data_IF_770195121448
#
_entry.id   IF_770195121448
#
_cell.length_a   1.000
_cell.length_b   1.000
_cell.length_c   1.000
_cell.angle_alpha   90.00
_cell.angle_beta   90.00
_cell.angle_gamma   90.00
#
_symmetry.space_group_name_H-M   'P 1'
#
loop_
_entity.id
_entity.type
_entity.pdbx_description
1 polymer ?
#
# COMPACT_ATOMS: atom_id res chain seq x y z
N UNK A 1 4.92 22.36 -6.48
CA UNK A 1 5.66 24.19 -7.03
C UNK A 1 5.40 23.40 -8.79
N UNK A 2 4.70 24.16 -9.94
CA UNK A 2 4.42 24.01 -11.30
C UNK A 2 5.40 24.32 -12.27
N UNK A 3 5.63 23.15 -13.06
CA UNK A 3 6.13 23.13 -14.52
C UNK A 3 6.40 24.50 -15.17
N UNK A 4 5.36 25.16 -14.81
CA UNK A 4 5.00 26.48 -15.65
C UNK A 4 5.62 27.53 -14.79
N UNK A 5 5.70 27.53 -13.71
CA UNK A 5 6.89 28.15 -12.52
C UNK A 5 8.40 27.92 -12.98
N UNK A 6 8.84 27.21 -13.61
CA UNK A 6 10.09 26.67 -13.88
C UNK A 6 11.06 27.36 -14.78
N UNK A 7 9.47 27.28 -15.78
CA UNK A 7 10.13 27.35 -17.38
C UNK A 7 9.56 28.87 -17.45
N UNK A 8 8.82 29.72 -16.45
CA UNK A 8 8.57 31.46 -16.53
C UNK A 8 10.13 31.88 -16.41
N UNK A 9 10.76 31.40 -15.15
CA UNK A 9 11.58 31.55 -14.55
C UNK A 9 13.19 31.14 -15.07
N UNK A 10 12.97 30.51 -16.35
CA UNK A 10 14.53 29.77 -16.91
C UNK A 10 14.97 28.82 -16.24
N UNK A 11 14.29 28.21 -15.06
CA UNK A 11 15.23 27.25 -14.57
C UNK A 11 15.04 25.83 -15.26
N UNK A 12 13.88 25.64 -15.81
CA UNK A 12 14.04 23.93 -16.03
C UNK A 12 15.50 23.80 -16.45
N UNK A 13 16.42 24.01 -16.52
CA UNK A 13 17.73 23.70 -17.28
C UNK A 13 18.62 22.93 -15.68
N UNK A 14 18.22 23.77 -15.27
CA UNK A 14 18.98 24.07 -13.85
C UNK A 14 18.70 22.91 -12.75
N UNK A 15 17.26 22.78 -12.44
CA UNK A 15 16.73 22.41 -11.77
C UNK A 15 16.09 20.86 -12.30
N UNK A 16 16.28 19.79 -11.50
CA UNK A 16 15.60 18.79 -11.75
C UNK A 16 14.32 18.64 -11.34
N UNK A 17 13.72 18.40 -12.30
CA UNK A 17 11.61 18.10 -11.95
C UNK A 17 11.45 16.88 -12.14
N UNK A 18 10.93 16.15 -11.25
CA UNK A 18 10.39 14.49 -11.38
C UNK A 18 9.23 14.44 -11.16
N UNK A 19 8.64 13.59 -11.66
CA UNK A 19 6.94 13.17 -10.58
C UNK A 19 7.49 11.52 -10.59
N UNK A 20 7.26 11.26 -9.41
CA UNK A 20 6.55 9.66 -8.91
C UNK A 20 4.87 9.61 -8.64
N UNK A 21 4.38 8.40 -9.34
CA UNK A 21 3.23 8.39 -9.85
C UNK A 21 2.91 7.46 -9.06
N UNK A 22 1.54 7.79 -8.44
CA UNK A 22 1.18 7.14 -6.75
C UNK A 22 -0.26 6.32 -7.36
N UNK A 23 -1.05 6.53 -8.17
CA UNK A 23 -1.73 5.00 -9.28
C UNK A 23 -1.22 3.91 -9.81
N UNK A 24 -1.70 2.97 -9.51
CA UNK A 24 -1.22 1.75 -9.73
C UNK A 24 -1.58 1.23 -10.92
N UNK A 25 -2.15 1.93 -11.43
CA UNK A 25 -3.04 1.27 -13.17
C UNK A 25 -3.98 2.38 -14.03
N UNK A 26 -4.84 2.73 -13.27
CA UNK A 26 -5.45 3.98 -13.95
C UNK A 26 -5.72 5.27 -13.62
N UNK A 27 -4.57 5.49 -14.03
CA UNK A 27 -3.89 7.01 -13.92
C UNK A 27 -4.79 8.39 -14.59
N UNK A 28 -4.99 9.40 -13.32
CA UNK A 28 -5.43 10.57 -13.89
C UNK A 28 -4.10 11.34 -15.35
N UNK A 29 -4.39 11.92 -16.38
CA UNK A 29 -3.73 12.74 -17.33
C UNK A 29 -2.76 13.58 -16.72
N UNK A 30 -3.26 14.41 -15.70
CA UNK A 30 -2.39 15.28 -15.25
C UNK A 30 -1.00 14.51 -14.65
N UNK A 31 -0.90 13.67 -14.52
CA UNK A 31 0.64 12.73 -13.78
C UNK A 31 1.25 13.14 -14.90
N UNK A 32 1.45 12.94 -15.96
CA UNK A 32 2.43 13.24 -17.51
C UNK A 32 2.38 14.23 -17.93
N UNK A 33 3.66 15.24 -17.74
CA UNK A 33 4.15 16.05 -18.72
C UNK A 33 5.08 16.05 -19.31
N UNK A 34 5.15 16.34 -20.28
CA UNK A 34 6.87 15.91 -21.76
C UNK A 34 7.98 17.26 -21.00
N UNK A 35 7.81 17.95 -20.33
CA UNK A 35 8.98 18.72 -19.47
C UNK A 35 9.48 18.34 -18.46
N UNK A 36 9.12 17.00 -17.77
CA UNK A 36 9.65 16.29 -16.35
C UNK A 36 11.15 16.04 -17.00
N UNK A 37 11.74 16.08 -15.95
CA UNK A 37 13.17 15.37 -16.06
C UNK A 37 12.96 13.45 -15.79
N UNK A 38 12.39 13.63 -15.19
CA UNK A 38 11.86 11.80 -14.66
C UNK A 38 10.17 11.93 -14.44
N UNK A 39 9.74 10.71 -14.93
CA UNK A 39 8.51 10.20 -14.08
C UNK A 39 9.01 8.59 -13.51
N UNK A 40 8.50 8.28 -12.89
CA UNK A 40 8.57 7.13 -12.11
C UNK A 40 7.39 6.33 -12.15
N UNK A 41 6.99 6.01 -12.32
CA UNK A 41 6.34 4.52 -12.66
C UNK A 41 5.83 3.44 -11.87
N UNK A 42 4.81 3.40 -10.99
CA UNK A 42 4.63 2.07 -10.21
C UNK A 42 4.86 0.93 -10.56
N UNK A 43 4.33 0.64 -12.28
CA UNK A 43 3.81 -0.22 -13.27
C UNK A 43 4.20 -0.38 -14.53
N UNK A 44 4.13 -1.10 -15.27
CA UNK A 44 4.97 -1.25 -16.54
C UNK A 44 3.26 -0.84 -16.98
N UNK A 45 2.07 -0.39 -17.04
CA UNK A 45 0.82 -0.55 -17.36
C UNK A 45 0.87 1.16 -17.39
N UNK A 46 1.22 1.84 -16.12
CA UNK A 46 1.54 3.14 -16.26
C UNK A 46 2.88 3.60 -16.77
N UNK A 47 3.52 2.79 -16.78
CA UNK A 47 4.26 3.55 -18.54
C UNK A 47 4.00 3.34 -19.75
N UNK A 48 3.20 2.32 -19.87
CA UNK A 48 2.78 2.37 -21.53
C UNK A 48 1.69 3.53 -21.41
N UNK A 49 1.10 4.50 -20.50
CA UNK A 49 0.41 5.34 -20.37
C UNK A 49 1.29 6.90 -20.77
N UNK A 50 2.38 6.46 -19.78
CA UNK A 50 3.24 7.77 -20.05
C UNK A 50 3.68 8.17 -21.18
N UNK A 51 4.29 6.46 -21.78
CA UNK A 51 4.85 6.83 -23.54
C UNK A 51 3.49 7.05 -24.04
N UNK A 52 2.28 6.76 -24.18
CA UNK A 52 1.04 7.63 -24.93
C UNK A 52 0.78 8.82 -25.31
N UNK A 53 1.20 8.96 -23.39
CA UNK A 53 1.03 10.85 -23.23
C UNK A 53 2.34 11.44 -23.90
N UNK A 54 3.02 11.07 -24.65
CA UNK A 54 4.55 11.36 -25.39
C UNK A 54 5.52 11.45 -24.65
N UNK A 55 5.57 11.07 -23.35
CA UNK A 55 7.07 10.66 -22.58
C UNK A 55 7.84 10.30 -23.40
N UNK A 56 9.44 10.80 -23.62
CA UNK A 56 10.60 9.73 -24.43
C UNK A 56 10.49 8.73 -23.41
N UNK A 57 11.20 7.77 -23.97
CA UNK A 57 11.89 6.45 -22.95
C UNK A 57 12.99 7.14 -21.70
N UNK A 58 13.63 8.03 -22.74
CA UNK A 58 14.48 8.07 -21.06
C UNK A 58 13.89 9.41 -19.79
N UNK A 59 12.74 9.40 -20.34
CA UNK A 59 11.82 10.12 -19.22
C UNK A 59 11.38 9.81 -18.27
N UNK A 60 10.77 7.92 -18.22
CA UNK A 60 10.30 6.90 -17.59
C UNK A 60 11.13 5.91 -17.45
N UNK A 61 10.90 5.95 -16.11
CA UNK A 61 11.27 4.83 -14.83
C UNK A 61 10.47 3.80 -14.56
N UNK A 62 10.65 2.48 -14.67
CA UNK A 62 9.00 1.83 -13.75
C UNK A 62 10.19 1.26 -12.53
N UNK A 63 10.08 1.41 -11.64
CA UNK A 63 10.92 0.96 -10.55
C UNK A 63 9.92 0.59 -9.30
N UNK A 64 8.50 1.02 -9.28
CA UNK A 64 7.52 0.80 -8.29
C UNK A 64 6.78 1.77 -7.43
N UNK A 65 5.95 1.54 -6.88
CA UNK A 65 5.65 2.81 -5.86
C UNK A 65 6.54 2.97 -4.62
N UNK A 66 7.16 3.85 -3.99
CA UNK A 66 8.15 4.19 -3.03
C UNK A 66 7.29 4.01 -2.20
N UNK A 67 7.97 3.21 -1.16
CA UNK A 67 7.59 2.78 0.39
C UNK A 67 8.85 3.20 1.09
N UNK A 68 7.68 3.08 2.64
CA UNK A 68 8.70 3.53 3.73
C UNK A 68 10.17 2.10 3.64
N UNK A 69 11.38 2.83 3.74
CA UNK A 69 12.62 1.44 3.90
C UNK A 69 12.16 0.74 5.04
N UNK A 70 11.68 1.01 6.25
CA UNK A 70 11.31 -0.01 6.94
C UNK A 70 10.46 -1.05 7.09
N UNK A 71 9.45 -1.11 5.45
CA UNK A 71 8.76 -2.24 4.85
C UNK A 71 9.42 -3.09 4.21
N UNK A 72 11.11 -2.62 4.19
CA UNK A 72 12.17 -3.26 3.30
C UNK A 72 13.00 -4.46 4.35
N UNK A 73 13.17 -3.79 5.60
CA UNK A 73 13.49 -5.12 7.10
C UNK A 73 12.86 -6.04 6.40
N UNK A 74 13.76 -7.55 7.15
CA UNK A 74 13.48 -8.61 7.50
C UNK A 74 12.13 -8.37 8.46
N UNK A 75 11.08 -9.08 8.29
CA UNK A 75 9.98 -9.21 9.18
C UNK A 75 10.42 -10.25 10.56
N UNK A 76 9.74 -9.62 11.45
CA UNK A 76 10.28 -10.85 12.28
C UNK A 76 9.01 -11.94 12.41
N UNK A 77 9.47 -13.16 12.74
CA UNK A 77 8.56 -14.16 12.78
C UNK A 77 6.95 -13.93 13.74
N UNK A 78 6.00 -14.22 12.85
CA UNK A 78 4.65 -14.30 12.57
C UNK A 78 4.33 -14.06 14.49
N UNK A 79 4.17 -15.25 14.83
CA UNK A 79 4.07 -15.21 16.21
C UNK A 79 4.90 -14.44 17.28
N UNK A 80 5.74 -14.21 16.91
CA UNK A 80 6.23 -13.01 18.16
C UNK A 80 5.43 -11.70 18.07
N UNK A 81 5.33 -11.10 16.44
CA UNK A 81 4.28 -9.83 15.99
C UNK A 81 3.13 -10.16 16.38
N UNK A 82 2.40 -11.56 16.75
CA UNK A 82 0.90 -11.80 17.18
C UNK A 82 1.35 -11.23 18.33
N UNK A 83 1.56 -11.86 19.54
CA UNK A 83 1.97 -11.87 21.11
C UNK A 83 2.71 -10.11 21.12
N UNK A 84 2.92 -9.74 20.76
CA UNK A 84 3.35 -7.98 21.29
C UNK A 84 2.24 -7.33 20.32
N UNK A 85 1.59 -7.68 19.96
CA UNK A 85 0.30 -7.01 19.33
C UNK A 85 -1.08 -7.43 20.50
N UNK A 86 -0.90 -8.95 20.97
CA UNK A 86 -1.95 -9.50 22.41
C UNK A 86 -2.65 -10.23 21.04
N UNK A 87 -2.37 -10.54 20.04
CA UNK A 87 -3.41 -11.65 19.52
C UNK A 87 -3.26 -13.01 19.56
N UNK A 88 -3.48 -13.93 19.04
CA UNK A 88 -3.62 -15.19 19.50
C UNK A 88 -2.50 -15.88 18.47
N UNK A 89 -1.38 -16.63 19.31
CA UNK A 89 -0.72 -16.93 17.96
C UNK A 89 -0.64 -18.21 17.23
N UNK A 90 -1.64 -18.73 16.92
CA UNK A 90 -1.72 -19.78 16.08
C UNK A 90 -3.18 -19.37 15.29
N UNK A 91 -4.12 -19.03 14.97
CA UNK A 91 -5.42 -18.46 14.76
C UNK A 91 -5.10 -17.42 13.79
N UNK A 92 -5.29 -17.89 12.06
CA UNK A 92 -5.27 -16.89 11.33
C UNK A 92 -5.56 -15.66 11.29
N UNK A 93 -4.93 -14.38 10.71
CA UNK A 93 -5.37 -13.29 11.46
C UNK A 93 -5.85 -12.48 10.28
N UNK A 94 -6.99 -11.35 9.92
CA UNK A 94 -7.28 -10.59 9.05
C UNK A 94 -6.75 -8.97 9.52
N UNK A 95 -6.07 -8.31 8.68
CA UNK A 95 -5.82 -6.68 9.12
C UNK A 95 -7.12 -6.11 8.47
N UNK A 96 -7.97 -4.90 9.30
CA UNK A 96 -9.13 -4.56 8.90
C UNK A 96 -8.71 -3.18 9.01
N UNK A 97 -8.54 -2.02 8.02
CA UNK A 97 -8.48 -0.77 8.44
C UNK A 97 -9.07 0.35 7.26
N UNK A 98 -9.39 1.46 7.02
CA UNK A 98 -9.85 2.23 6.54
C UNK A 98 -8.82 3.69 6.08
N UNK A 99 -7.44 3.26 5.79
CA UNK A 99 -6.83 4.40 5.83
C UNK A 99 -6.27 5.14 7.14
N UNK A 100 -5.51 6.13 7.20
CA UNK A 100 -5.12 7.00 8.36
C UNK A 100 -6.37 7.42 9.03
N UNK A 101 -7.62 8.14 8.58
CA UNK A 101 -8.90 8.59 9.36
C UNK A 101 -9.83 7.36 9.61
N UNK A 102 -9.69 6.39 9.12
CA UNK A 102 -10.19 5.16 9.48
C UNK A 102 -12.16 5.03 8.49
N UNK A 103 -12.06 5.34 7.47
CA UNK A 103 -13.04 5.48 6.86
C UNK A 103 -13.62 4.22 6.25
N UNK A 104 -14.71 4.39 6.07
CA UNK A 104 -15.63 3.16 5.32
C UNK A 104 -16.70 2.38 6.25
N UNK A 105 -17.13 1.53 5.76
CA UNK A 105 -17.94 0.40 6.96
C UNK A 105 -17.66 -0.85 8.08
N UNK A 106 -15.89 0.11 8.42
CA UNK A 106 -15.27 -0.67 9.67
C UNK A 106 -15.83 -1.40 10.32
N UNK A 107 -16.95 -0.63 11.10
CA UNK A 107 -17.90 -1.28 12.13
C UNK A 107 -18.66 -2.68 11.62
N UNK A 108 -19.34 -2.14 10.62
CA UNK A 108 -20.21 -3.30 10.08
C UNK A 108 -19.45 -4.55 9.13
N UNK A 109 -18.51 -4.20 8.58
CA UNK A 109 -17.07 -5.63 8.36
C UNK A 109 -16.81 -6.12 9.47
N UNK A 110 -16.48 -5.37 10.45
CA UNK A 110 -15.83 -5.97 11.69
C UNK A 110 -16.80 -7.13 12.34
N UNK A 111 -18.38 -6.56 12.85
CA UNK A 111 -19.13 -7.40 12.86
C UNK A 111 -19.18 -8.53 12.29
N UNK A 112 -19.47 -8.44 10.66
CA UNK A 112 -19.36 -9.57 9.95
C UNK A 112 -18.78 -10.18 10.15
N UNK A 113 -17.15 -10.12 10.21
CA UNK A 113 -16.35 -11.10 10.50
C UNK A 113 -16.36 -11.48 11.47
N UNK A 114 -16.78 -11.22 12.91
CA UNK A 114 -17.08 -11.46 14.28
C UNK A 114 -17.62 -12.33 13.99
N UNK A 115 -18.88 -12.87 13.24
CA UNK A 115 -19.92 -13.92 13.10
C UNK A 115 -19.20 -14.70 12.43
N UNK A 116 -18.66 -14.63 10.90
CA UNK A 116 -18.60 -15.65 10.05
C UNK A 116 -17.19 -16.11 10.37
N UNK A 117 -16.08 -15.61 11.46
CA UNK A 117 -15.16 -16.36 11.55
C UNK A 117 -15.14 -17.43 13.16
N UNK A 118 -16.59 -17.42 13.41
CA UNK A 118 -16.65 -18.20 14.49
C UNK A 118 -17.63 -19.80 14.24
N UNK A 119 -17.16 -20.68 14.46
CA UNK A 119 -17.69 -21.97 14.01
C UNK A 119 -18.24 -22.51 15.28
N UNK A 120 -19.47 -22.24 15.37
CA UNK A 120 -20.80 -22.40 15.98
C UNK A 120 -21.15 -24.00 16.30
N UNK A 121 -20.52 -24.63 15.27
CA UNK A 121 -20.48 -26.65 15.74
C UNK A 121 -19.36 -26.47 16.66
N UNK A 122 -18.20 -26.05 16.32
CA UNK A 122 -16.86 -26.55 17.26
C UNK A 122 -16.92 -25.84 18.63
N UNK A 123 -17.88 -24.41 18.46
CA UNK A 123 -17.69 -23.77 19.68
C UNK A 123 -16.39 -22.88 19.76
N UNK A 124 -15.46 -22.71 18.54
CA UNK A 124 -14.73 -21.58 18.64
C UNK A 124 -14.47 -20.95 18.00
N UNK A 125 -13.67 -20.06 17.54
CA UNK A 125 -12.69 -19.63 16.53
C UNK A 125 -11.95 -19.96 15.74
N UNK A 126 -12.25 -19.86 14.27
CA UNK A 126 -11.13 -20.24 13.19
C UNK A 126 -10.48 -18.93 12.38
N UNK A 127 -10.50 -17.92 13.19
CA UNK A 127 -9.73 -16.76 13.20
C UNK A 127 -9.66 -15.36 13.69
N UNK A 128 -9.30 -14.65 13.83
CA UNK A 128 -8.81 -13.17 14.56
C UNK A 128 -8.91 -11.90 13.29
N UNK A 129 -9.23 -11.05 14.09
CA UNK A 129 -9.30 -9.56 13.73
C UNK A 129 -8.52 -8.97 14.05
N UNK A 130 -7.25 -7.85 13.47
CA UNK A 130 -7.06 -7.13 13.88
C UNK A 130 -7.50 -5.34 13.28
N UNK A 131 -7.77 -4.63 13.92
CA UNK A 131 -8.41 -3.71 13.17
C UNK A 131 -7.84 -2.42 13.94
N UNK A 132 -7.32 -1.65 12.46
CA UNK A 132 -6.58 -0.20 12.98
C UNK A 132 -7.59 0.79 12.59
N UNK A 133 -7.86 1.67 13.36
CA UNK A 133 -9.16 2.40 13.69
C UNK A 133 -8.18 4.11 13.07
N UNK A 134 -7.04 4.17 12.98
CA UNK A 134 -5.85 5.36 12.81
C UNK A 134 -6.63 6.42 13.80
N UNK A 135 -6.77 7.64 12.95
CA UNK A 135 -7.18 8.80 14.30
C UNK A 135 -8.82 8.81 14.35
N UNK A 136 -9.33 7.93 13.63
CA UNK A 136 -10.57 7.54 14.24
C UNK A 136 -10.63 6.88 15.81
N UNK A 137 -11.31 7.89 16.69
CA UNK A 137 -10.79 7.35 18.15
C UNK A 137 -12.47 7.21 18.55
N UNK A 138 -13.42 7.76 18.10
CA UNK A 138 -14.69 7.39 17.96
C UNK A 138 -14.99 5.94 17.73
N UNK A 139 -14.76 5.61 16.39
CA UNK A 139 -14.94 4.02 15.87
C UNK A 139 -14.02 3.24 16.82
N UNK A 140 -13.05 3.33 17.26
CA UNK A 140 -11.98 2.80 18.29
C UNK A 140 -12.57 2.03 19.63
N UNK A 141 -13.17 3.54 20.27
CA UNK A 141 -14.21 3.20 21.48
C UNK A 141 -15.39 2.42 21.04
N UNK A 142 -15.99 2.68 20.13
CA UNK A 142 -17.04 1.87 19.69
C UNK A 142 -16.75 -0.01 19.71
N UNK A 143 -15.71 -0.19 18.77
CA UNK A 143 -15.23 -1.11 18.58
C UNK A 143 -14.65 -1.79 20.04
N UNK A 144 -14.22 -1.37 20.43
CA UNK A 144 -13.53 -1.76 22.12
C UNK A 144 -14.57 -2.29 23.09
N UNK A 145 -15.87 -1.21 23.12
CA UNK A 145 -17.29 -1.74 23.58
C UNK A 145 -17.80 -2.76 23.49
N UNK A 146 -17.61 -3.60 22.30
CA UNK A 146 -17.95 -5.44 21.57
C UNK A 146 -17.49 -6.11 22.34
N UNK A 147 -18.34 -6.95 23.05
CA UNK A 147 -18.41 -8.25 23.51
C UNK A 147 -18.28 -9.10 22.15
N UNK A 148 -16.61 -9.31 21.75
CA UNK A 148 -16.66 -10.71 20.85
C UNK A 148 -16.04 -11.98 20.71
N UNK A 149 -17.11 -12.89 19.80
CA UNK A 149 -16.70 -14.34 19.88
C UNK A 149 -15.65 -14.67 19.44
N UNK A 150 -14.97 -13.85 18.43
CA UNK A 150 -13.31 -14.05 18.25
C UNK A 150 -12.59 -13.17 18.72
N UNK A 151 -11.26 -13.46 19.22
CA UNK A 151 -9.80 -12.59 18.94
C UNK A 151 -10.02 -11.52 18.51
N UNK A 152 -10.39 -10.10 18.85
CA UNK A 152 -10.29 -8.95 18.36
C UNK A 152 -9.37 -8.04 18.71
N UNK A 153 -8.14 -7.55 18.13
CA UNK A 153 -7.33 -6.47 18.80
C UNK A 153 -7.49 -4.91 18.15
N UNK A 154 -8.23 -3.96 18.83
CA UNK A 154 -8.36 -2.59 18.13
C UNK A 154 -7.25 -1.99 18.65
N UNK A 155 -6.19 -1.22 17.56
CA UNK A 155 -5.45 -0.27 18.07
C UNK A 155 -6.13 1.04 16.89
N UNK A 156 -5.61 2.11 17.95
CA UNK A 156 -5.90 3.51 16.88
C UNK A 156 -4.64 3.73 15.69
N UNK A 157 -3.82 4.70 15.99
CA UNK A 157 -3.48 5.11 14.58
C UNK A 157 -1.79 4.30 15.35
N UNK A 158 -1.17 4.00 14.04
CA UNK A 158 0.02 2.89 14.24
C UNK A 158 0.82 3.63 13.44
N UNK A 159 2.30 3.06 13.89
CA UNK A 159 3.64 3.80 13.03
C UNK A 159 3.99 2.62 12.35
N UNK A 160 4.36 1.67 13.41
CA UNK A 160 4.73 0.54 12.30
C UNK A 160 4.01 -0.05 11.92
N UNK A 161 3.41 0.02 10.39
CA UNK A 161 2.49 -0.58 9.93
C UNK A 161 3.17 -2.02 9.71
N UNK A 162 4.56 -2.24 9.19
CA UNK A 162 5.12 -3.30 8.59
C UNK A 162 4.68 -4.75 9.74
N UNK A 163 5.10 -4.11 11.04
CA UNK A 163 4.64 -5.23 12.19
C UNK A 163 3.14 -5.81 11.63
N UNK A 164 2.60 -4.89 11.80
CA UNK A 164 0.88 -5.32 12.04
C UNK A 164 0.67 -6.17 10.80
N UNK A 165 1.63 -5.54 9.31
CA UNK A 165 1.27 -6.29 8.03
C UNK A 165 1.32 -7.74 8.43
N UNK A 166 2.94 -7.81 8.89
CA UNK A 166 3.59 -9.20 9.31
C UNK A 166 2.77 -10.07 10.34
N UNK A 167 1.95 -9.58 10.94
CA UNK A 167 1.26 -10.60 12.00
C UNK A 167 -0.22 -11.04 11.53
N UNK A 168 -0.27 -10.82 10.31
CA UNK A 168 -1.61 -10.75 9.37
C UNK A 168 -1.74 -11.58 8.26
N UNK A 169 -2.97 -12.82 7.73
CA UNK A 169 -2.41 -13.46 6.43
C UNK A 169 -3.58 -12.48 5.66
N UNK A 170 -4.47 -11.87 5.67
CA UNK A 170 -4.63 -10.94 4.37
C UNK A 170 -5.31 -9.44 5.07
N UNK A 171 -4.94 -8.74 4.36
CA UNK A 171 -6.27 -7.73 4.50
C UNK A 171 -6.96 -6.85 3.80
N UNK A 172 -8.16 -6.13 4.82
CA UNK A 172 -8.82 -5.38 4.21
C UNK A 172 -8.88 -3.92 4.07
N UNK A 173 -8.39 -2.83 3.39
CA UNK A 173 -8.69 -1.97 3.06
C UNK A 173 -9.53 -1.25 1.69
N UNK A 174 -9.15 0.51 1.82
CA UNK A 174 -10.08 1.07 0.99
C UNK A 174 -8.89 1.05 -0.14
N UNK A 175 -9.06 0.53 -1.86
CA UNK A 175 -8.13 0.86 -3.30
C UNK A 175 -9.41 1.57 -3.77
N UNK A 176 -9.81 2.36 -3.86
CA UNK A 176 -10.74 2.63 -5.48
C UNK A 176 -10.20 2.88 -6.61
N UNK A 177 -8.91 3.65 -6.96
CA UNK A 177 -8.25 3.40 -7.54
C UNK A 177 -7.67 2.81 -8.43
N UNK A 178 -7.22 1.69 -7.60
CA UNK A 178 -6.14 0.90 -7.50
C UNK A 178 -6.77 -0.76 -7.85
N UNK A 179 -7.85 -0.85 -7.73
CA UNK A 179 -8.41 -2.16 -7.73
C UNK A 179 -8.21 -2.76 -9.17
N UNK A 180 -8.22 -2.62 -10.53
CA UNK A 180 -7.97 -2.90 -11.33
C UNK A 180 -6.64 -3.84 -11.12
N UNK A 181 -5.30 -3.16 -10.73
CA UNK A 181 -4.25 -3.52 -10.46
C UNK A 181 -4.40 -4.64 -9.56
N UNK A 182 -4.86 -4.60 -8.76
CA UNK A 182 -4.89 -5.89 -7.27
C UNK A 182 -5.34 -7.30 -8.11
N UNK A 183 -6.81 -7.10 -8.94
CA UNK A 183 -8.15 -8.10 -9.07
C UNK A 183 -7.21 -8.67 -10.21
N UNK A 184 -6.74 -7.54 -11.61
CA UNK A 184 -6.44 -8.61 -12.89
C UNK A 184 -5.14 -9.17 -12.68
N UNK A 185 -4.09 -8.69 -11.34
CA UNK A 185 -2.64 -9.77 -10.78
C UNK A 185 -3.11 -10.61 -10.27
N UNK A 186 -4.01 -10.51 -9.81
CA UNK A 186 -5.25 -12.09 -9.03
C UNK A 186 -4.25 -12.08 -7.49
N UNK A 187 -4.24 -10.56 -7.19
CA UNK A 187 -3.47 -10.28 -5.59
C UNK A 187 -4.92 -10.46 -4.62
N UNK A 188 -5.84 -10.06 -4.91
CA UNK A 188 -7.50 -10.11 -3.90
C UNK A 188 -8.10 -10.07 -4.92
N UNK A 189 -9.51 -9.76 -4.13
CA UNK A 189 -10.63 -9.40 -4.65
C UNK A 189 -11.69 -8.16 -4.01
N UNK A 190 -12.26 -8.07 -4.87
CA UNK A 190 -13.09 -6.27 -4.49
C UNK A 190 -14.26 -6.88 -3.95
N UNK A 191 -15.13 -6.23 -3.28
CA UNK A 191 -16.39 -6.16 -2.53
C UNK A 191 -16.43 -5.00 -1.90
N UNK A 192 -18.15 -4.29 -1.90
CA UNK A 192 -18.25 -3.47 -1.02
C UNK A 192 -19.25 -3.82 0.31
N UNK A 193 -19.60 -5.24 -0.03
CA UNK A 193 -20.85 -5.27 0.92
C UNK A 193 -20.02 -6.27 2.13
N UNK A 194 -20.24 -5.42 3.63
CA UNK A 194 -19.14 -6.42 4.60
C UNK A 194 -19.46 -8.06 5.43
N UNK A 195 -20.84 -8.21 4.92
CA UNK A 195 -20.74 -9.84 4.67
C UNK A 195 -20.33 -10.58 3.12
N UNK A 196 -20.14 -10.30 2.18
CA UNK A 196 -19.66 -10.66 1.08
C UNK A 196 -18.29 -10.65 1.61
N UNK A 197 -17.45 -9.36 2.35
CA UNK A 197 -16.41 -9.43 2.32
C UNK A 197 -15.57 -10.62 3.83
N UNK A 198 -17.10 -10.56 4.87
CA UNK A 198 -16.44 -11.29 5.74
C UNK A 198 -16.70 -12.99 5.15
N UNK A 199 -17.42 -13.06 4.46
CA UNK A 199 -17.53 -14.87 3.72
C UNK A 199 -16.54 -15.30 3.04
N UNK A 200 -15.51 -13.56 2.36
CA UNK A 200 -14.42 -14.09 1.61
C UNK A 200 -13.27 -14.77 2.37
N UNK A 201 -13.14 -13.61 3.43
CA UNK A 201 -11.86 -14.20 4.36
C UNK A 201 -12.47 -15.28 5.24
N UNK A 202 -13.49 -16.01 5.73
CA UNK A 202 -13.81 -17.19 6.51
C UNK A 202 -13.68 -18.08 5.22
N UNK A 203 -13.80 -18.50 4.09
CA UNK A 203 -13.39 -18.84 3.20
C UNK A 203 -11.92 -18.90 3.01
N UNK A 204 -11.01 -18.03 2.87
CA UNK A 204 -9.73 -18.09 2.45
C UNK A 204 -8.85 -18.92 3.85
N UNK A 205 -9.35 -18.63 4.96
CA UNK A 205 -9.08 -19.42 6.32
C UNK A 205 -9.79 -20.42 6.77
N UNK A 206 -10.74 -21.25 6.08
CA UNK A 206 -10.81 -22.60 5.78
C UNK A 206 -10.64 -23.26 4.84
N UNK A 207 -12.00 -23.25 3.70
CA UNK A 207 -11.87 -24.53 2.50
C UNK A 207 -10.83 -23.71 1.26
N UNK A 208 -10.67 -22.51 1.39
CA UNK A 208 -10.25 -21.82 0.28
C UNK A 208 -8.78 -21.01 0.39
N UNK A 209 -8.03 -21.60 1.33
CA UNK A 209 -6.91 -21.86 1.95
C UNK A 209 -5.86 -21.70 0.64
N UNK A 210 -5.94 -22.41 0.11
CA UNK A 210 -5.13 -22.61 -1.36
C UNK A 210 -4.92 -21.17 -2.10
N UNK A 211 -6.09 -20.67 -2.45
CA UNK A 211 -6.76 -19.57 -3.03
C UNK A 211 -5.66 -18.61 -1.77
N UNK A 212 -5.84 -18.25 -1.18
CA UNK A 212 -5.50 -17.12 -0.30
C UNK A 212 -3.70 -17.56 -0.03
N UNK A 213 -3.03 -18.37 -0.62
CA UNK A 213 -1.64 -18.87 -0.96
C UNK A 213 -1.78 -18.23 -2.03
N UNK A 214 -1.74 -18.40 -3.39
CA UNK A 214 -1.78 -18.32 -4.76
C UNK A 214 -1.96 -16.98 -4.92
N UNK A 215 -2.60 -15.91 -3.95
CA UNK A 215 -2.99 -14.79 -3.85
C UNK A 215 -1.46 -14.05 -3.39
N UNK A 216 -1.43 -14.50 -2.23
CA UNK A 216 -0.08 -14.19 -1.31
C UNK A 216 1.14 -14.65 -2.06
N UNK A 217 1.16 -15.49 -2.92
CA UNK A 217 2.40 -15.64 -4.14
C UNK A 217 2.76 -14.65 -5.03
N UNK A 218 1.36 -14.26 -5.43
CA UNK A 218 0.87 -13.17 -6.49
C UNK A 218 1.65 -11.77 -5.98
N UNK A 219 1.14 -11.50 -5.01
CA UNK A 219 1.52 -9.87 -4.28
C UNK A 219 2.97 -10.04 -4.20
N UNK A 220 3.96 -11.01 -3.45
CA UNK A 220 5.01 -11.35 -3.65
C UNK A 220 5.55 -11.18 -4.74
N UNK A 221 5.42 -11.90 -5.87
CA UNK A 221 5.91 -11.82 -7.37
C UNK A 221 5.81 -9.99 -8.09
N UNK A 222 4.48 -9.40 -7.35
CA UNK A 222 4.45 -7.85 -8.07
C UNK A 222 4.85 -7.05 -6.85
N UNK A 223 5.42 -7.32 -5.79
CA UNK A 223 6.03 -5.99 -4.53
C UNK A 223 7.64 -6.19 -5.33
N UNK A 224 7.62 -4.49 -4.64
CA UNK A 224 9.07 -3.81 -5.18
C UNK A 224 9.49 -2.88 -4.23
N UNK A 225 10.15 -4.28 -3.53
CA UNK A 225 10.52 -2.92 -2.14
C UNK A 225 11.82 -2.31 -2.11
N UNK A 226 12.44 -2.67 -3.27
CA UNK A 226 13.51 -1.58 -3.76
C UNK A 226 12.75 0.16 -3.90
N UNK A 227 11.41 0.07 -4.81
CA UNK A 227 11.60 1.35 -5.23
C UNK A 227 11.89 2.29 -4.92
N UNK A 228 11.66 2.56 -3.66
CA UNK A 228 12.20 4.03 -3.04
C UNK A 228 13.80 4.11 -3.20
N UNK A 229 14.39 3.40 -2.87
CA UNK A 229 16.15 3.39 -3.01
C UNK A 229 16.52 3.71 -4.39
N UNK A 230 15.98 2.80 -5.51
CA UNK A 230 16.15 3.20 -6.99
C UNK A 230 15.59 4.43 -7.30
N UNK A 231 14.76 4.73 -6.59
CA UNK A 231 14.18 6.23 -7.20
C UNK A 231 15.27 7.35 -6.74
N UNK A 232 15.65 7.27 -5.62
CA UNK A 232 16.49 8.21 -4.83
C UNK A 232 18.06 8.01 -5.35
N UNK A 233 18.47 6.83 -5.72
CA UNK A 233 19.59 7.02 -6.61
C UNK A 233 19.58 7.51 -7.97
N UNK A 234 18.32 7.10 -8.85
CA UNK A 234 18.08 8.10 -10.10
C UNK A 234 18.38 9.16 -9.85
N UNK A 235 17.64 9.45 -8.93
CA UNK A 235 17.54 11.26 -8.71
C UNK A 235 19.04 11.74 -8.30
N UNK A 236 20.01 11.38 -7.71
CA UNK A 236 21.16 11.70 -6.99
C UNK A 236 22.01 11.44 -8.49
N UNK A 237 21.67 10.91 -9.32
CA UNK A 237 22.67 10.62 -10.28
C UNK A 237 22.30 11.76 -11.56
N UNK A 238 21.02 11.68 -11.64
CA UNK A 238 20.37 12.84 -12.90
C UNK A 238 21.03 14.46 -12.05
N UNK A 239 20.54 14.72 -10.84
CA UNK A 239 21.05 15.82 -9.94
C UNK A 239 22.82 15.81 -10.23
N UNK A 240 23.29 15.12 -9.88
CA UNK A 240 25.02 15.08 -10.16
C UNK A 240 25.48 15.30 -12.35
N UNK A 241 24.89 14.77 -12.82
CA UNK A 241 24.92 14.90 -14.03
C UNK A 241 24.63 15.99 -14.61
N UNK A 242 23.91 16.85 -13.73
CA UNK A 242 23.16 18.62 -14.10
C UNK A 242 24.19 19.28 -13.48
N UNK A 243 25.04 18.99 -12.43
CA UNK A 243 25.51 19.83 -11.25
C UNK A 243 27.04 20.13 -12.59
N UNK A 244 27.28 18.75 -12.94
CA UNK A 244 28.70 19.03 -13.75
C UNK A 244 28.63 19.46 -15.06
N UNK A 245 27.34 20.26 -15.39
CA UNK A 245 27.15 20.60 -16.55
C UNK A 245 26.72 22.16 -16.51
N UNK A 246 27.16 22.42 -15.40
CA UNK A 246 26.92 24.30 -14.36
C UNK A 246 28.55 24.48 -14.86
N UNK A 247 29.25 25.22 -15.36
CA UNK A 247 30.34 26.24 -15.23
C UNK A 247 30.33 26.27 -13.66
N UNK A 248 31.89 25.87 -12.92
CA UNK A 248 31.85 26.58 -11.65
C UNK A 248 32.32 28.12 -12.21
N UNK A 249 31.38 28.93 -11.74
CA UNK A 249 31.80 30.10 -11.75
C UNK A 249 32.81 30.54 -11.05
N UNK A 250 34.09 30.15 -11.76
CA UNK A 250 34.96 31.03 -10.84
C UNK A 250 34.79 32.41 -10.58
N UNK A 251 34.68 32.66 -9.18
CA UNK A 251 34.88 33.63 -8.65
C UNK A 251 36.19 34.40 -9.26
N UNK A 252 36.33 35.47 -10.24
CA UNK A 252 36.89 36.00 -10.97
C UNK A 252 37.34 37.31 -9.83
N UNK A 253 38.15 36.96 -8.81
CA UNK A 253 39.03 38.87 -8.10
C UNK A 253 38.21 39.15 -7.21
#
# INVERSE_FOLDING_TARGET
>A
MSHFVLRAKGLLKKIVFTTVITDLSTCHPTWFHKLVTRCYCPSTEVAKRASKAGLKPSQIKVYGLPVRPTFVKSIRPKVELKRELGMDDDLPAVLLMGGGEGMGPIEATARALGNALYDDNLGEPIGQILIICGRNKKLANRLLAIDWKIPVQVKGFVTKMEECMGACDCIITKEVGNVPYVVENGCGKFSKAPKEIANIVAQWFGPKSDELRIMSQNALKLARPDAVFKIVHDLHELVRQRSGLVPQYSCVT
#
